data_IF_941358557733
#
_entry.id   IF_941358557733
#
_cell.length_a   1.000
_cell.length_b   1.000
_cell.length_c   1.000
_cell.angle_alpha   90.00
_cell.angle_beta   90.00
_cell.angle_gamma   90.00
#
_symmetry.space_group_name_H-M   'P 1'
#
loop_
_entity.id
_entity.type
_entity.pdbx_description
1 polymer ?
#
# COMPACT_ATOMS: atom_id res chain seq x y z
N UNK A 1 -51.79 -6.14 -13.95
CA UNK A 1 -52.71 -5.05 -14.24
C UNK A 1 -51.63 -3.53 -14.76
N UNK A 2 -52.11 -2.68 -16.09
CA UNK A 2 -51.90 -2.04 -16.02
C UNK A 2 -50.09 -1.02 -16.17
N UNK A 3 -49.96 -0.59 -17.33
CA UNK A 3 -49.83 0.08 -18.58
C UNK A 3 -49.05 1.31 -18.60
N UNK A 4 -47.95 0.97 -19.37
CA UNK A 4 -47.57 1.66 -20.85
C UNK A 4 -48.01 3.45 -21.55
N UNK A 5 -47.28 4.08 -21.32
CA UNK A 5 -46.75 4.88 -22.81
C UNK A 5 -45.73 6.37 -22.27
N UNK A 6 -44.30 6.25 -23.66
CA UNK A 6 -44.71 6.61 -24.79
C UNK A 6 -45.28 8.11 -24.21
N UNK A 7 -44.50 9.21 -24.77
CA UNK A 7 -43.64 9.43 -26.13
C UNK A 7 -42.52 10.88 -25.42
N UNK A 8 -41.41 11.03 -26.48
CA UNK A 8 -41.56 11.27 -27.30
C UNK A 8 -40.60 12.54 -28.41
N UNK A 9 -39.65 12.79 -29.04
CA UNK A 9 -39.46 14.23 -29.83
C UNK A 9 -37.89 14.33 -29.92
N UNK A 10 -36.80 14.68 -30.59
CA UNK A 10 -37.21 14.62 -32.30
C UNK A 10 -36.46 15.40 -32.56
N UNK A 11 -34.90 15.26 -33.02
CA UNK A 11 -33.92 15.59 -34.20
C UNK A 11 -33.54 16.84 -33.97
N UNK A 12 -32.72 17.24 -35.13
CA UNK A 12 -32.11 16.59 -35.57
C UNK A 12 -30.39 17.33 -35.84
N UNK A 13 -29.44 16.06 -35.96
CA UNK A 13 -27.77 16.39 -36.41
C UNK A 13 -27.81 17.10 -37.22
N UNK A 14 -26.86 18.09 -37.56
CA UNK A 14 -26.30 18.70 -38.96
C UNK A 14 -25.35 18.40 -39.55
N UNK A 15 -25.31 17.53 -40.58
CA UNK A 15 -23.81 16.90 -41.28
C UNK A 15 -22.92 17.82 -42.09
N UNK A 16 -22.02 17.34 -42.36
CA UNK A 16 -20.95 17.45 -43.49
C UNK A 16 -20.35 19.47 -43.99
N UNK A 17 -19.08 19.48 -43.58
CA UNK A 17 -18.59 20.15 -44.95
C UNK A 17 -17.09 19.26 -45.13
N UNK A 18 -17.16 18.51 -45.75
CA UNK A 18 -15.68 18.13 -46.21
C UNK A 18 -14.84 18.99 -47.16
N UNK A 19 -14.00 19.40 -47.36
CA UNK A 19 -13.11 20.34 -48.17
C UNK A 19 -11.63 19.89 -48.34
N UNK A 20 -11.39 18.81 -49.26
CA UNK A 20 -9.59 18.66 -49.84
C UNK A 20 -9.65 20.23 -50.74
N UNK A 21 -8.50 20.36 -50.19
CA UNK A 21 -7.55 20.97 -51.20
C UNK A 21 -6.35 21.01 -51.27
N UNK A 22 -5.51 20.36 -52.15
CA UNK A 22 -4.16 20.19 -52.75
C UNK A 22 -3.80 21.43 -52.47
N UNK A 23 -2.19 20.83 -52.67
CA UNK A 23 -1.00 21.52 -53.08
C UNK A 23 -0.68 23.04 -53.34
N UNK A 24 0.28 23.11 -52.60
CA UNK A 24 1.81 24.18 -52.92
C UNK A 24 3.06 23.57 -52.44
N UNK A 25 4.23 23.16 -52.76
CA UNK A 25 5.45 23.08 -52.49
C UNK A 25 5.70 24.12 -51.95
N UNK A 26 6.05 23.81 -50.53
CA UNK A 26 6.98 24.45 -49.72
C UNK A 26 8.03 23.97 -49.30
N UNK A 27 9.64 24.24 -49.68
CA UNK A 27 10.38 22.90 -49.47
C UNK A 27 11.16 24.47 -47.84
N UNK A 28 10.63 24.00 -46.78
CA UNK A 28 11.16 24.36 -45.42
C UNK A 28 11.62 23.69 -44.68
N UNK A 29 12.59 22.74 -44.18
CA UNK A 29 13.81 22.42 -43.48
C UNK A 29 12.59 22.04 -42.22
N UNK A 30 12.47 20.56 -41.88
CA UNK A 30 12.56 19.71 -40.89
C UNK A 30 13.32 19.69 -39.54
N UNK A 31 13.81 20.07 -38.93
CA UNK A 31 14.29 19.64 -37.36
C UNK A 31 14.91 18.38 -37.58
N UNK A 32 15.85 18.07 -37.43
CA UNK A 32 16.39 16.51 -36.47
C UNK A 32 15.64 16.27 -35.19
N UNK A 33 14.66 15.25 -35.39
CA UNK A 33 14.10 15.11 -33.94
C UNK A 33 14.03 13.58 -33.70
N UNK A 34 14.97 12.82 -34.20
CA UNK A 34 15.26 10.97 -33.65
C UNK A 34 16.86 11.40 -33.63
N UNK A 35 17.49 12.12 -32.79
CA UNK A 35 18.66 11.56 -32.81
C UNK A 35 18.71 11.71 -30.74
N UNK A 36 19.40 10.06 -30.36
CA UNK A 36 19.41 10.01 -29.23
C UNK A 36 20.37 11.14 -28.31
N UNK A 37 19.73 11.97 -27.36
CA UNK A 37 21.11 13.08 -27.02
C UNK A 37 21.17 11.91 -25.82
N UNK A 38 22.43 11.71 -25.51
CA UNK A 38 23.49 10.61 -24.35
C UNK A 38 23.98 12.60 -24.03
N UNK A 39 22.58 13.12 -23.20
CA UNK A 39 22.96 14.11 -22.64
C UNK A 39 24.09 13.57 -21.39
N UNK A 40 25.45 13.48 -21.30
CA UNK A 40 26.21 13.86 -20.21
C UNK A 40 25.76 14.99 -19.71
N UNK A 41 25.80 14.59 -18.30
CA UNK A 41 25.59 16.12 -17.41
C UNK A 41 26.37 16.96 -17.62
N UNK A 42 26.22 18.10 -18.40
CA UNK A 42 27.19 19.18 -18.31
C UNK A 42 27.37 20.06 -16.62
N UNK A 43 28.66 20.10 -16.27
CA UNK A 43 28.98 20.20 -15.63
C UNK A 43 28.61 21.79 -15.33
N UNK A 44 27.59 22.54 -13.99
CA UNK A 44 27.79 23.10 -13.91
C UNK A 44 29.53 24.20 -13.24
N UNK A 45 29.94 24.63 -14.44
CA UNK A 45 30.68 25.01 -14.19
C UNK A 45 30.74 27.09 -13.26
N UNK A 46 30.89 26.82 -12.48
CA UNK A 46 31.14 27.75 -11.52
C UNK A 46 32.14 28.09 -11.82
N UNK A 47 32.66 29.71 -11.94
CA UNK A 47 34.08 30.25 -12.21
C UNK A 47 34.95 29.71 -10.72
N UNK A 48 36.00 29.17 -11.05
CA UNK A 48 37.19 29.27 -10.19
C UNK A 48 37.57 27.94 -9.07
N UNK A 49 37.04 26.72 -9.45
CA UNK A 49 37.82 25.58 -8.45
C UNK A 49 38.35 24.65 -9.36
N UNK A 50 40.22 25.06 -9.14
CA UNK A 50 40.38 23.89 -10.18
C UNK A 50 40.78 22.71 -9.27
N UNK A 51 39.75 21.68 -9.18
CA UNK A 51 39.72 20.52 -8.54
C UNK A 51 40.94 19.34 -9.07
N UNK A 52 41.67 18.71 -8.16
CA UNK A 52 42.86 17.78 -8.42
C UNK A 52 41.89 17.02 -9.30
N UNK A 53 42.94 16.10 -10.05
CA UNK A 53 42.33 14.60 -10.36
C UNK A 53 41.68 13.52 -9.79
N UNK A 54 42.22 13.82 -8.25
CA UNK A 54 41.69 12.84 -7.55
C UNK A 54 40.47 12.62 -7.17
N UNK A 55 40.22 14.15 -7.01
CA UNK A 55 38.77 14.66 -6.22
C UNK A 55 37.53 14.52 -7.07
N UNK A 56 38.15 14.29 -8.72
CA UNK A 56 37.06 14.46 -9.96
C UNK A 56 36.91 12.80 -9.76
N UNK A 57 37.71 11.94 -9.59
CA UNK A 57 37.72 10.56 -10.14
C UNK A 57 36.72 10.06 -8.71
N UNK A 58 37.12 10.63 -7.62
CA UNK A 58 36.35 10.64 -6.08
C UNK A 58 34.95 10.83 -6.66
N UNK A 59 34.58 11.89 -7.03
CA UNK A 59 33.32 11.98 -7.59
C UNK A 59 32.22 11.39 -8.35
N UNK A 60 33.27 11.05 -9.93
CA UNK A 60 32.49 9.60 -10.76
C UNK A 60 32.73 8.56 -10.07
N UNK A 61 33.18 8.31 -8.91
CA UNK A 61 32.89 7.07 -8.17
C UNK A 61 31.65 6.92 -7.58
N UNK A 62 31.68 8.05 -6.85
CA UNK A 62 30.84 8.62 -5.78
C UNK A 62 29.06 8.02 -6.72
N UNK A 63 29.27 8.57 -7.70
CA UNK A 63 28.15 9.18 -8.41
C UNK A 63 27.65 7.79 -9.43
N UNK A 64 28.63 7.14 -9.63
CA UNK A 64 28.79 5.13 -10.28
C UNK A 64 28.40 4.29 -8.97
N UNK A 65 28.56 4.82 -8.05
CA UNK A 65 28.21 3.85 -6.87
C UNK A 65 26.97 3.97 -6.65
N UNK A 66 26.25 6.04 -6.07
CA UNK A 66 25.14 6.00 -5.97
C UNK A 66 23.96 5.63 -7.19
N UNK A 67 24.40 5.53 -8.53
CA UNK A 67 23.55 5.51 -9.42
C UNK A 67 23.20 3.69 -9.71
N UNK A 68 24.78 2.68 -9.34
CA UNK A 68 24.54 1.41 -9.01
C UNK A 68 23.07 1.03 -8.00
N UNK A 69 23.57 1.86 -6.93
CA UNK A 69 22.63 1.94 -5.92
C UNK A 69 21.18 1.55 -6.06
N UNK A 70 20.83 2.78 -6.72
CA UNK A 70 19.47 3.02 -7.24
C UNK A 70 18.33 1.94 -8.18
N UNK A 71 19.80 1.61 -9.33
CA UNK A 71 19.40 1.03 -10.32
C UNK A 71 19.32 -1.00 -9.72
N UNK A 72 20.20 -1.19 -8.54
CA UNK A 72 19.54 -2.28 -7.29
C UNK A 72 18.78 -2.30 -6.31
N UNK A 73 17.93 -1.22 -6.64
CA UNK A 73 16.76 -1.14 -5.26
C UNK A 73 15.59 -1.59 -6.17
N UNK A 74 14.91 -2.78 -5.30
CA UNK A 74 13.46 -3.63 -5.80
C UNK A 74 12.78 -1.99 -5.69
N UNK A 75 11.97 -2.16 -6.60
CA UNK A 75 11.35 -0.95 -7.10
C UNK A 75 10.08 -1.14 -5.75
N UNK A 76 9.54 0.20 -5.15
CA UNK A 76 8.57 0.03 -3.86
C UNK A 76 7.28 -0.60 -4.60
N UNK A 77 7.24 -0.66 -5.73
CA UNK A 77 6.07 -1.42 -6.34
C UNK A 77 6.05 -2.79 -6.20
N UNK A 78 7.06 -3.23 -6.15
CA UNK A 78 7.45 -4.98 -6.39
C UNK A 78 7.41 -5.55 -4.69
N UNK A 79 7.71 -4.91 -4.01
CA UNK A 79 7.80 -5.61 -2.56
C UNK A 79 5.99 -4.69 -2.00
N UNK A 80 5.34 -3.44 -2.29
CA UNK A 80 4.06 -3.29 -1.76
C UNK A 80 3.54 -4.47 -2.78
N UNK A 81 3.21 -4.30 -3.84
CA UNK A 81 2.59 -5.61 -4.96
C UNK A 81 2.75 -7.03 -4.11
N UNK A 82 4.48 -7.48 -3.32
CA UNK A 82 4.08 -8.72 -3.10
C UNK A 82 3.61 -9.13 -2.09
N UNK A 83 3.19 -7.72 -0.85
CA UNK A 83 2.56 -7.98 0.51
C UNK A 83 0.88 -7.91 0.07
N UNK A 84 0.95 -7.65 -1.00
CA UNK A 84 -1.04 -7.27 -0.99
C UNK A 84 -1.00 -8.62 -2.20
N UNK A 85 -0.33 -9.31 -2.50
CA UNK A 85 -0.36 -10.84 -3.52
C UNK A 85 -0.45 -11.40 -2.20
N UNK A 86 0.22 -11.46 -1.14
CA UNK A 86 0.42 -12.48 0.11
C UNK A 86 -0.40 -12.30 0.45
N UNK A 87 -1.25 -11.17 1.21
CA UNK A 87 -2.47 -10.93 1.60
C UNK A 87 -3.96 -11.52 0.61
N UNK A 88 -3.74 -11.40 -0.23
CA UNK A 88 -4.81 -11.45 -1.53
C UNK A 88 -5.19 -13.45 -1.13
N UNK A 89 -3.68 -14.15 -1.35
CA UNK A 89 -3.56 -15.46 -1.56
C UNK A 89 -4.49 -16.27 -0.03
N UNK A 90 -4.06 -15.28 0.99
CA UNK A 90 -4.45 -16.16 1.92
C UNK A 90 -5.78 -15.73 2.51
N UNK A 91 -6.86 -14.60 1.73
CA UNK A 91 -7.69 -14.33 1.93
C UNK A 91 -8.63 -14.78 1.10
N UNK A 92 -8.12 -15.73 -0.46
CA UNK A 92 -8.80 -16.87 -1.09
C UNK A 92 -9.21 -18.33 -0.02
N UNK A 93 -7.80 -18.27 0.88
CA UNK A 93 -8.37 -19.30 1.79
C UNK A 93 -9.81 -19.39 2.72
N UNK A 94 -9.88 -17.88 2.95
CA UNK A 94 -10.67 -17.88 3.97
C UNK A 94 -12.36 -17.83 3.06
N UNK A 95 -12.02 -17.22 1.87
CA UNK A 95 -13.75 -17.13 0.88
C UNK A 95 -13.68 -18.85 0.82
N UNK A 96 -12.56 -19.54 0.46
CA UNK A 96 -12.86 -21.24 0.52
C UNK A 96 -13.60 -21.74 1.62
N UNK A 97 -12.30 -20.91 3.08
CA UNK A 97 -13.17 -22.14 3.94
C UNK A 97 -14.55 -21.68 4.43
N UNK A 98 -15.33 -20.42 3.89
CA UNK A 98 -16.69 -19.64 4.25
C UNK A 98 -17.64 -20.61 2.93
N UNK A 99 -16.89 -21.28 2.21
CA UNK A 99 -17.83 -21.69 0.85
C UNK A 99 -18.69 -22.71 1.50
N UNK A 100 -19.99 -22.92 0.67
CA UNK A 100 -20.89 -24.34 1.37
C UNK A 100 -20.35 -25.25 1.18
N UNK A 101 -20.63 -26.45 2.02
CA UNK A 101 -20.32 -27.15 2.19
C UNK A 101 -20.10 -28.50 0.83
N UNK A 102 -19.21 -29.15 -0.02
CA UNK A 102 -20.09 -29.42 -1.36
C UNK A 102 -20.74 -30.75 -1.33
N UNK A 103 -21.32 -30.80 -1.96
CA UNK A 103 -22.80 -31.65 -2.17
C UNK A 103 -22.45 -33.38 -2.15
N UNK A 104 -21.64 -33.17 -2.74
CA UNK A 104 -21.23 -34.86 -3.03
C UNK A 104 -19.47 -35.15 -2.42
N UNK A 105 -19.52 -36.36 -1.43
CA UNK A 105 -18.18 -36.87 -0.79
C UNK A 105 -17.48 -37.17 -2.12
N UNK A 106 -17.07 -37.51 -3.00
CA UNK A 106 -16.24 -37.41 -4.15
C UNK A 106 -15.51 -35.95 -4.47
N UNK A 107 -16.47 -35.09 -4.42
CA UNK A 107 -15.93 -33.36 -4.64
C UNK A 107 -15.03 -33.27 -3.37
N UNK A 108 -15.19 -34.01 -2.15
CA UNK A 108 -14.41 -33.20 -1.28
C UNK A 108 -13.18 -33.71 -0.70
N UNK A 109 -12.80 -34.66 -1.84
CA UNK A 109 -11.48 -35.09 -1.66
C UNK A 109 -10.38 -34.19 -2.82
N UNK A 110 -11.44 -34.08 -3.64
CA UNK A 110 -10.95 -33.10 -4.69
C UNK A 110 -10.59 -31.65 -4.38
N UNK A 111 -11.33 -30.92 -3.88
CA UNK A 111 -11.11 -29.73 -3.12
C UNK A 111 -10.19 -29.59 -1.80
N UNK A 112 -9.21 -28.79 -2.52
CA UNK A 112 -8.33 -28.86 -1.52
C UNK A 112 -8.74 -27.77 -0.21
N UNK A 113 -9.47 -28.32 0.52
CA UNK A 113 -10.23 -27.97 1.40
C UNK A 113 -9.23 -27.26 2.77
N UNK A 114 -8.62 -25.87 2.56
CA UNK A 114 -8.40 -25.20 3.84
C UNK A 114 -10.02 -25.33 4.75
N UNK A 115 -9.67 -26.05 5.44
CA UNK A 115 -10.49 -25.92 7.07
C UNK A 115 -10.64 -24.79 7.55
N UNK A 116 -11.96 -24.63 8.04
CA UNK A 116 -12.16 -23.33 8.74
C UNK A 116 -11.00 -23.40 9.83
N UNK A 117 -10.93 -24.51 10.36
CA UNK A 117 -9.84 -24.80 11.25
C UNK A 117 -8.66 -24.56 11.26
N UNK A 118 -7.84 -24.52 9.99
CA UNK A 118 -6.31 -24.28 9.38
C UNK A 118 -6.87 -22.87 9.42
N UNK A 119 -7.68 -21.87 8.91
CA UNK A 119 -7.92 -20.71 9.28
C UNK A 119 -7.75 -19.82 10.24
N UNK A 120 -8.84 -20.31 11.30
CA UNK A 120 -8.58 -20.14 12.66
C UNK A 120 -7.45 -20.64 13.43
N UNK A 121 -6.66 -21.82 13.51
CA UNK A 121 -5.57 -21.84 14.26
C UNK A 121 -3.99 -21.03 13.43
N UNK A 122 -4.23 -20.77 12.61
CA UNK A 122 -3.05 -20.88 11.70
C UNK A 122 -2.91 -19.01 10.68
N UNK A 123 -4.00 -18.31 10.76
CA UNK A 123 -4.15 -16.96 10.58
C UNK A 123 -5.27 -15.98 10.97
N UNK A 124 -5.08 -16.70 12.29
CA UNK A 124 -5.74 -15.57 13.37
C UNK A 124 -4.99 -15.60 14.45
N UNK A 125 -5.37 -14.98 15.84
CA UNK A 125 -4.11 -14.46 16.77
C UNK A 125 -4.93 -14.45 17.95
N UNK A 126 -5.34 -14.94 18.96
CA UNK A 126 -5.74 -14.83 20.30
C UNK A 126 -5.18 -15.36 21.61
N UNK A 127 -5.71 -15.16 22.85
CA UNK A 127 -5.05 -15.70 23.81
C UNK A 127 -4.85 -16.88 24.13
N UNK A 128 -5.48 -17.46 23.56
CA UNK A 128 -5.29 -18.21 23.34
C UNK A 128 -4.24 -19.19 22.56
N UNK A 129 -4.28 -18.62 21.60
CA UNK A 129 -2.84 -19.32 20.73
C UNK A 129 -1.58 -18.94 21.09
N UNK A 130 -1.63 -17.65 21.66
CA UNK A 130 -0.47 -17.54 22.53
C UNK A 130 0.22 -18.72 23.70
N UNK A 131 -1.22 -19.07 24.67
CA UNK A 131 -1.12 -20.04 25.54
C UNK A 131 -0.41 -21.27 24.95
N UNK A 132 -0.74 -21.36 23.78
CA UNK A 132 -0.37 -22.68 23.62
C UNK A 132 1.02 -22.99 22.62
N UNK A 133 1.35 -21.70 23.04
CA UNK A 133 3.07 -21.49 22.14
C UNK A 133 3.40 -21.11 20.49
N UNK A 134 1.69 -20.83 20.09
CA UNK A 134 1.82 -20.27 18.84
C UNK A 134 1.89 -18.58 18.22
N UNK A 135 2.88 -18.63 18.86
CA UNK A 135 3.24 -16.83 18.82
C UNK A 135 3.38 -16.92 17.16
N UNK A 136 4.03 -17.88 16.24
CA UNK A 136 3.82 -17.14 14.90
C UNK A 136 2.69 -16.52 13.68
N UNK A 137 1.52 -16.65 15.21
CA UNK A 137 -0.08 -16.27 14.80
C UNK A 137 -0.20 -15.00 15.04
N UNK A 138 1.08 -14.06 15.42
CA UNK A 138 0.90 -13.03 15.80
C UNK A 138 1.42 -12.50 14.38
N UNK A 139 2.37 -12.95 13.73
CA UNK A 139 2.99 -12.69 11.80
C UNK A 139 2.03 -13.64 10.96
N UNK A 140 1.17 -14.47 11.05
CA UNK A 140 0.49 -14.41 10.00
C UNK A 140 -0.43 -13.81 10.21
N UNK A 141 -1.32 -13.85 11.46
CA UNK A 141 -2.66 -12.93 11.57
C UNK A 141 -2.58 -11.66 10.65
N UNK A 142 -1.47 -11.32 10.98
CA UNK A 142 -1.44 -9.83 10.03
C UNK A 142 -1.66 -9.65 8.53
N UNK A 143 -1.38 -11.19 7.57
CA UNK A 143 -1.48 -11.27 6.19
C UNK A 143 -3.28 -11.81 5.92
N UNK A 144 -3.91 -11.98 7.16
CA UNK A 144 -5.39 -12.42 6.93
C UNK A 144 -6.41 -11.56 6.85
N UNK A 145 -6.97 -11.35 5.89
CA UNK A 145 -8.36 -10.57 5.91
C UNK A 145 -9.61 -12.02 5.70
N UNK A 146 -10.59 -12.16 6.47
CA UNK A 146 -11.60 -12.84 6.55
C UNK A 146 -12.76 -12.49 5.27
N UNK A 147 -12.83 -11.17 5.11
CA UNK A 147 -13.58 -10.57 3.66
C UNK A 147 -13.05 -9.80 2.86
N UNK A 148 -13.86 -9.66 1.52
CA UNK A 148 -13.43 -9.09 -0.17
C UNK A 148 -13.23 -7.87 0.64
N UNK A 149 -14.25 -6.94 1.28
CA UNK A 149 -14.49 -5.52 1.78
C UNK A 149 -12.86 -5.38 2.59
N UNK A 150 -12.51 -6.27 3.64
CA UNK A 150 -11.36 -5.97 4.79
C UNK A 150 -10.44 -6.10 4.18
N UNK A 151 -9.85 -6.91 2.91
CA UNK A 151 -8.70 -6.87 2.31
C UNK A 151 -8.75 -5.68 1.32
N UNK A 152 -9.85 -5.46 0.87
CA UNK A 152 -9.65 -3.96 -0.40
C UNK A 152 -9.15 -2.54 0.44
N UNK A 153 -10.15 -2.65 1.44
CA UNK A 153 -9.63 -1.20 2.43
C UNK A 153 -8.19 -1.12 2.96
N UNK A 154 -7.69 -2.38 3.23
CA UNK A 154 -6.16 -2.55 3.42
C UNK A 154 -5.82 -2.36 2.71
N UNK A 155 -5.28 -3.73 1.43
CA UNK A 155 -4.35 -3.25 0.13
C UNK A 155 -4.60 -2.20 -0.27
N UNK A 156 -5.68 -1.14 -0.38
CA UNK A 156 -5.96 0.38 -0.96
C UNK A 156 -5.16 1.34 -0.15
N UNK A 157 -5.22 1.55 1.08
CA UNK A 157 -4.29 2.08 2.14
C UNK A 157 -2.43 1.59 1.77
N UNK A 158 -2.34 0.63 1.35
CA UNK A 158 -0.89 0.18 1.62
C UNK A 158 -0.49 0.18 0.19
N UNK A 159 -1.26 0.51 -1.03
CA UNK A 159 -1.45 0.84 -2.41
C UNK A 159 -0.77 1.92 -2.58
N UNK A 160 -1.28 3.13 -1.67
CA UNK A 160 -1.35 4.26 -1.51
C UNK A 160 -0.30 4.62 -1.27
N UNK A 161 -0.21 4.89 -0.05
CA UNK A 161 1.03 5.20 1.43
C UNK A 161 2.05 4.03 0.93
N UNK A 162 1.79 3.03 0.92
CA UNK A 162 3.15 1.97 0.84
C UNK A 162 3.96 2.77 -0.62
N UNK A 163 3.64 2.82 -1.45
CA UNK A 163 4.68 2.75 -2.31
C UNK A 163 5.47 3.94 -1.91
N UNK A 164 4.62 5.05 -1.64
CA UNK A 164 5.55 6.31 -1.37
C UNK A 164 6.34 6.25 0.14
N UNK A 165 6.33 5.66 0.80
CA UNK A 165 6.75 5.13 2.16
C UNK A 165 8.15 4.16 1.81
N UNK A 166 8.34 3.33 0.99
CA UNK A 166 9.15 2.33 0.11
C UNK A 166 10.07 3.29 -0.83
N UNK A 167 9.39 4.29 -1.29
CA UNK A 167 10.37 4.93 -1.70
C UNK A 167 11.18 6.01 -1.14
N UNK A 168 10.68 6.26 0.26
CA UNK A 168 11.35 7.26 1.04
C UNK A 168 12.11 6.93 1.90
N UNK A 169 11.86 5.32 2.33
CA UNK A 169 12.26 5.02 3.29
C UNK A 169 13.36 3.56 2.87
N UNK A 170 13.31 3.24 1.84
CA UNK A 170 13.19 1.84 0.83
C UNK A 170 13.22 0.96 1.14
N UNK A 171 13.07 -0.22 0.87
CA UNK A 171 12.71 -1.55 0.99
C UNK A 171 12.68 -2.27 2.08
N UNK A 172 13.85 -1.97 2.89
CA UNK A 172 14.33 -2.98 4.39
C UNK A 172 13.67 -2.26 5.31
N UNK A 173 13.83 -0.91 5.27
CA UNK A 173 13.38 0.01 6.65
C UNK A 173 11.73 -0.33 6.67
N UNK A 174 10.93 -0.04 5.09
CA UNK A 174 9.73 -0.30 4.89
C UNK A 174 8.96 -1.60 5.40
N UNK A 175 9.67 -2.40 5.09
CA UNK A 175 9.20 -3.95 5.20
C UNK A 175 9.42 -4.33 7.08
N UNK A 176 10.88 -3.34 7.72
CA UNK A 176 10.85 -3.64 8.95
C UNK A 176 9.15 -2.63 9.59
N UNK A 177 9.40 -1.13 9.13
CA UNK A 177 8.04 -0.83 9.72
C UNK A 177 6.87 -1.35 9.39
N UNK A 178 5.88 -2.27 8.41
CA UNK A 178 5.18 -3.23 8.19
C UNK A 178 4.96 -4.15 8.96
N UNK A 179 6.23 -4.93 9.27
CA UNK A 179 6.14 -6.04 9.70
C UNK A 179 6.19 -5.67 11.58
N UNK A 180 6.82 -4.99 11.82
CA UNK A 180 7.17 -4.46 13.59
C UNK A 180 5.59 -4.01 14.18
N UNK A 181 4.92 -3.01 13.20
CA UNK A 181 3.65 -2.55 13.15
C UNK A 181 2.69 -3.39 13.24
N UNK A 182 2.46 -4.52 12.30
CA UNK A 182 1.31 -5.35 12.28
C UNK A 182 1.87 -6.46 13.15
N UNK A 183 2.92 -7.07 13.56
CA UNK A 183 3.35 -8.23 14.63
C UNK A 183 2.93 -7.48 16.24
N UNK A 184 3.59 -6.36 16.61
CA UNK A 184 2.81 -5.23 17.79
C UNK A 184 1.29 -4.78 17.71
N UNK A 185 1.05 -4.87 16.54
CA UNK A 185 -0.39 -4.64 17.06
C UNK A 185 -1.30 -5.60 16.94
N UNK A 186 -0.83 -6.60 16.31
CA UNK A 186 -1.70 -8.19 16.89
C UNK A 186 -0.89 -8.18 18.37
N UNK A 187 -0.14 -8.23 18.54
CA UNK A 187 -0.04 -8.39 20.08
C UNK A 187 -0.60 -7.64 21.05
N UNK A 188 -0.99 -6.41 20.56
CA UNK A 188 -1.61 -5.64 21.71
C UNK A 188 -3.20 -5.80 21.87
N UNK A 189 -3.72 -6.49 20.29
CA UNK A 189 -5.04 -6.97 20.83
C UNK A 189 -5.28 -8.23 21.27
N UNK A 190 -4.04 -9.10 21.36
CA UNK A 190 -4.30 -10.32 22.20
C UNK A 190 -4.18 -9.74 23.38
N UNK A 191 -3.35 -8.55 23.83
CA UNK A 191 -3.27 -8.20 25.25
C UNK A 191 -4.43 -7.49 25.84
N UNK A 192 -5.34 -6.77 24.67
CA UNK A 192 -7.10 -6.35 25.08
C UNK A 192 -7.60 -7.53 25.45
N UNK A 193 -7.37 -8.56 24.59
CA UNK A 193 -8.00 -9.44 24.70
C UNK A 193 -8.11 -10.40 25.52
N UNK A 194 -6.74 -10.47 26.23
CA UNK A 194 -6.49 -10.94 27.56
C UNK A 194 -7.03 -10.24 29.33
N UNK A 195 -7.09 -9.11 28.68
CA UNK A 195 -7.19 -8.11 29.58
C UNK A 195 -9.08 -8.05 29.80
N UNK A 196 -10.15 -8.13 28.90
CA UNK A 196 -11.18 -7.74 28.78
C UNK A 196 -11.47 -9.36 28.93
N UNK A 197 -11.10 -10.46 29.24
CA UNK A 197 -11.69 -12.18 28.94
C UNK A 197 -12.10 -12.16 28.16
N UNK A 198 -12.23 -11.79 26.61
CA UNK A 198 -12.63 -11.99 25.10
C UNK A 198 -12.07 -12.94 24.64
N UNK A 199 -13.41 -14.11 24.35
CA UNK A 199 -12.71 -15.33 23.38
C UNK A 199 -13.01 -14.65 21.93
N UNK A 200 -12.33 -13.55 21.33
CA UNK A 200 -12.03 -13.68 19.93
C UNK A 200 -10.87 -14.05 19.19
N UNK A 201 -10.96 -14.38 17.71
CA UNK A 201 -9.95 -14.26 17.00
C UNK A 201 -9.54 -13.09 16.27
N UNK A 202 -8.56 -11.98 16.16
CA UNK A 202 -7.76 -11.21 15.63
C UNK A 202 -6.95 -11.44 14.28
N UNK A 203 -7.41 -10.54 13.77
CA UNK A 203 -6.70 -10.79 11.82
C UNK A 203 -7.26 -9.41 11.13
N UNK A 204 -5.73 -8.87 10.32
CA UNK A 204 -6.00 -8.15 9.41
C UNK A 204 -4.48 -7.28 9.22
N UNK A 205 -4.73 -6.43 8.12
CA UNK A 205 -3.59 -5.91 7.74
C UNK A 205 -3.47 -4.83 7.95
N UNK A 206 -4.22 -4.30 9.57
CA UNK A 206 -4.46 -2.58 9.47
C UNK A 206 -3.72 -2.09 10.34
N UNK A 207 -3.09 -2.95 11.63
CA UNK A 207 -2.27 -1.97 12.45
C UNK A 207 -0.78 -1.65 11.48
N UNK A 208 -0.76 -2.78 10.33
CA UNK A 208 0.29 -2.18 9.41
C UNK A 208 0.42 -0.95 8.63
N UNK A 209 -0.52 -1.24 7.86
CA UNK A 209 -1.08 -0.09 7.10
C UNK A 209 -1.24 1.33 8.15
N UNK A 210 -2.17 1.36 8.85
CA UNK A 210 -2.12 2.56 10.17
C UNK A 210 -0.45 3.12 10.23
N UNK A 211 0.46 1.84 10.84
CA UNK A 211 1.80 2.16 11.00
C UNK A 211 2.24 3.54 9.91
N UNK A 212 2.17 2.69 8.95
CA UNK A 212 2.74 3.15 7.28
C UNK A 212 1.83 4.41 7.11
N UNK A 213 0.70 4.46 7.01
CA UNK A 213 -0.34 5.75 7.17
C UNK A 213 0.42 6.74 7.78
N UNK A 214 0.01 6.39 9.36
CA UNK A 214 0.72 7.35 10.15
C UNK A 214 2.02 8.15 10.16
N UNK A 215 2.67 7.07 9.47
CA UNK A 215 4.47 7.85 9.04
C UNK A 215 4.24 9.01 8.11
N UNK A 216 3.52 7.84 7.03
CA UNK A 216 2.88 9.02 5.67
C UNK A 216 2.48 10.39 5.82
N UNK A 217 1.27 10.49 6.80
CA UNK A 217 0.64 11.93 6.92
C UNK A 217 1.80 12.53 7.78
N UNK A 218 2.31 12.16 9.14
CA UNK A 218 3.56 13.06 9.42
C UNK A 218 4.51 13.67 8.89
N UNK A 219 4.83 12.87 7.64
CA UNK A 219 6.13 13.01 6.99
C UNK A 219 5.39 13.91 5.67
N UNK A 220 4.27 13.61 5.05
CA UNK A 220 4.16 14.59 3.82
C UNK A 220 2.62 15.17 4.19
N UNK A 221 2.36 15.99 5.11
CA UNK A 221 0.78 16.32 5.67
C UNK A 221 0.05 17.33 4.69
N UNK A 222 0.94 17.79 3.64
CA UNK A 222 0.19 18.50 2.89
C UNK A 222 0.30 17.98 1.73
N UNK A 223 0.34 16.69 1.39
CA UNK A 223 1.08 15.49 0.21
C UNK A 223 -0.29 15.47 -0.55
N UNK A 224 -0.93 15.65 -2.36
CA UNK A 224 -2.19 15.17 -2.48
C UNK A 224 -2.24 13.80 -2.67
N UNK A 225 -2.91 13.62 -2.26
CA UNK A 225 -3.45 12.18 -2.38
C UNK A 225 -4.91 11.92 -3.49
N UNK A 226 -4.78 11.00 -4.59
CA UNK A 226 -5.97 10.74 -5.64
C UNK A 226 -6.76 9.54 -5.31
N UNK A 227 -7.85 9.58 -3.84
CA UNK A 227 -8.84 8.76 -3.47
C UNK A 227 -9.44 8.41 -5.29
N UNK A 228 -9.42 6.97 -5.14
CA UNK A 228 -9.86 6.62 -5.96
C UNK A 228 -9.35 6.54 -7.70
N UNK A 229 -8.33 7.48 -7.75
CA UNK A 229 -7.66 8.41 -8.67
C UNK A 229 -8.12 9.39 -9.11
N UNK A 230 -9.54 10.25 -8.44
CA UNK A 230 -10.15 10.91 -8.86
C UNK A 230 -10.02 12.19 -8.35
N UNK A 231 -10.45 11.83 -6.94
CA UNK A 231 -10.32 12.99 -6.22
C UNK A 231 -9.29 12.96 -5.00
N UNK A 232 -8.73 14.66 -5.56
CA UNK A 232 -7.53 15.38 -4.38
C UNK A 232 -7.67 15.61 -3.36
N UNK A 233 -7.10 14.95 -2.37
CA UNK A 233 -7.08 15.32 -0.97
C UNK A 233 -5.62 15.27 -0.47
N UNK A 234 -5.77 16.28 0.55
CA UNK A 234 -4.42 16.59 1.47
C UNK A 234 -4.16 15.32 1.86
N UNK A 235 -2.81 14.51 2.24
CA UNK A 235 -3.05 13.08 2.58
C UNK A 235 -3.01 13.42 4.13
N UNK A 236 -2.65 13.94 4.78
CA UNK A 236 -3.17 14.12 6.23
C UNK A 236 -4.82 13.84 6.57
N UNK A 237 -5.39 14.86 5.63
CA UNK A 237 -7.25 14.14 5.73
C UNK A 237 -7.72 12.80 4.59
N UNK A 238 -7.13 13.03 3.92
CA UNK A 238 -7.07 11.23 3.35
C UNK A 238 -6.79 9.89 4.32
N UNK A 239 -5.59 9.95 4.94
CA UNK A 239 -4.72 9.30 6.05
C UNK A 239 -5.47 9.23 7.52
N UNK A 240 -6.36 10.50 7.98
CA UNK A 240 -7.43 10.27 8.92
C UNK A 240 -8.02 9.73 8.28
N UNK A 241 -8.74 9.97 8.10
CA UNK A 241 -10.42 9.07 7.04
C UNK A 241 -9.93 8.30 7.26
N UNK A 242 -8.79 7.44 6.54
CA UNK A 242 -9.12 5.61 5.99
C UNK A 242 -8.59 5.05 7.71
N UNK A 243 -7.81 5.67 8.54
CA UNK A 243 -7.28 5.24 9.86
C UNK A 243 -9.00 5.30 10.55
N UNK A 244 -9.74 6.00 10.44
CA UNK A 244 -11.42 6.52 11.32
C UNK A 244 -12.02 5.71 10.19
N UNK A 245 -12.19 5.12 9.01
CA UNK A 245 -12.69 4.55 8.65
C UNK A 245 -12.77 3.16 8.99
N UNK A 246 -11.29 2.38 9.05
CA UNK A 246 -10.97 1.47 9.07
C UNK A 246 -11.41 1.21 10.79
N UNK A 247 -11.14 1.92 11.35
CA UNK A 247 -11.66 2.07 13.13
C UNK A 247 -13.08 1.85 12.94
N UNK A 248 -14.01 2.57 12.12
CA UNK A 248 -15.34 2.76 12.10
C UNK A 248 -16.31 1.46 11.70
N UNK A 249 -15.49 0.94 10.23
CA UNK A 249 -15.86 -0.49 10.12
C UNK A 249 -15.55 -1.85 10.42
N UNK A 250 -14.31 -1.63 11.50
CA UNK A 250 -14.36 -2.68 12.74
C UNK A 250 -15.44 -2.45 13.77
N UNK A 251 -15.66 -1.26 13.75
CA UNK A 251 -16.48 -1.37 14.61
C UNK A 251 -18.32 -0.98 14.67
N UNK A 252 -18.42 -1.21 13.33
CA UNK A 252 -19.77 -1.57 13.15
C UNK A 252 -20.43 -2.79 13.12
N UNK A 253 -19.47 -3.86 12.36
CA UNK A 253 -19.85 -5.14 12.27
C UNK A 253 -19.62 -5.48 13.68
N UNK A 254 -20.62 -5.20 14.56
CA UNK A 254 -20.55 -5.11 15.81
C UNK A 254 -21.38 -6.36 16.48
N UNK A 255 -20.56 -7.52 16.47
CA UNK A 255 -20.59 -8.45 17.85
C UNK A 255 -18.74 -8.66 18.39
N UNK A 256 -18.33 -7.87 19.75
CA UNK A 256 -18.28 -8.86 20.64
C UNK A 256 -16.00 -8.08 21.00
N UNK A 257 -15.97 -7.50 20.89
CA UNK A 257 -14.43 -6.42 21.37
C UNK A 257 -13.47 -6.08 21.10
N UNK A 258 -13.95 -4.40 20.99
CA UNK A 258 -12.16 -3.78 21.32
C UNK A 258 -10.79 -4.28 20.42
N UNK A 259 -11.05 -4.39 19.12
CA UNK A 259 -9.86 -4.05 18.18
C UNK A 259 -9.21 -2.70 17.99
N UNK A 260 -10.01 -1.88 18.90
CA UNK A 260 -9.22 -0.48 18.60
C UNK A 260 -7.49 -0.19 18.87
N UNK A 261 -6.95 -0.88 19.82
CA UNK A 261 -5.70 -0.91 20.29
C UNK A 261 -4.79 -1.75 19.39
N UNK A 262 -4.92 -2.47 18.49
CA UNK A 262 -4.39 -2.88 17.18
C UNK A 262 -4.27 -1.85 16.09
N UNK A 263 -5.34 -0.81 15.89
CA UNK A 263 -5.13 0.07 14.93
C UNK A 263 -4.19 1.16 15.70
N UNK A 264 -5.01 1.77 16.82
CA UNK A 264 -3.64 2.69 17.64
C UNK A 264 -2.36 2.78 17.68
N UNK A 265 -2.12 1.20 18.14
CA UNK A 265 -0.72 0.76 18.27
C UNK A 265 0.03 1.09 17.14
N UNK A 266 -0.72 0.74 16.02
CA UNK A 266 -0.04 0.37 14.55
C UNK A 266 0.60 2.27 14.50
N UNK A 267 -0.59 2.42 14.35
CA UNK A 267 -0.34 4.18 13.90
C UNK A 267 0.50 4.81 15.15
N UNK A 268 0.63 4.49 16.27
CA UNK A 268 1.56 4.75 17.03
C UNK A 268 3.06 4.24 17.33
N UNK A 269 3.08 2.91 16.44
CA UNK A 269 4.22 2.75 16.02
C UNK A 269 4.84 3.80 14.94
N UNK A 270 4.16 3.80 14.30
CA UNK A 270 4.51 4.34 12.83
C UNK A 270 4.94 6.24 13.19
N UNK A 271 4.44 6.53 14.48
CA UNK A 271 4.67 8.44 14.63
C UNK A 271 5.66 7.77 15.59
N UNK A 272 6.28 7.15 16.40
CA UNK A 272 7.07 6.57 17.14
C UNK A 272 8.46 6.24 16.54
N UNK A 273 8.20 5.72 15.11
CA UNK A 273 9.40 5.42 14.30
C UNK A 273 9.62 7.20 12.99
N UNK A 274 8.50 7.82 12.90
CA UNK A 274 8.93 9.05 12.33
C UNK A 274 9.68 10.02 13.42
N UNK A 275 9.42 9.90 14.34
CA UNK A 275 10.04 10.86 15.46
C UNK A 275 11.46 10.13 15.78
N UNK A 276 11.94 9.24 16.19
CA UNK A 276 13.04 8.25 15.87
C UNK A 276 13.70 8.82 14.38
N UNK A 277 13.22 8.99 13.47
CA UNK A 277 14.15 9.60 12.06
C UNK A 277 14.58 10.84 12.13
N UNK A 278 13.39 11.62 12.77
CA UNK A 278 13.85 13.26 13.21
C UNK A 278 14.81 13.43 13.82
N UNK A 279 14.90 12.53 15.00
CA UNK A 279 16.01 13.21 16.07
C UNK A 279 17.31 12.55 16.27
N UNK A 280 17.44 11.51 15.57
CA UNK A 280 19.18 11.71 15.17
C UNK A 280 19.37 10.30 14.10
N UNK A 281 18.57 9.93 13.44
CA UNK A 281 18.84 8.33 12.43
C UNK A 281 19.66 8.44 11.28
N UNK A 282 18.99 10.31 10.64
CA UNK A 282 20.10 10.08 9.42
C UNK A 282 20.13 11.30 8.97
N UNK A 283 21.11 11.53 8.74
CA UNK A 283 21.96 12.97 7.78
C UNK A 283 21.27 13.55 6.99
N UNK A 284 20.61 12.52 6.33
CA UNK A 284 20.37 12.72 4.93
C UNK A 284 18.31 13.04 5.07
N UNK A 285 18.01 13.00 6.21
CA UNK A 285 16.44 13.19 6.39
C UNK A 285 16.27 15.03 6.36
N UNK A 286 17.49 15.74 6.40
CA UNK A 286 17.37 16.96 6.27
C UNK A 286 17.13 18.03 4.87
N UNK A 287 16.41 16.78 4.00
CA UNK A 287 16.51 17.92 2.84
C UNK A 287 14.91 17.54 2.42
N UNK A 288 14.23 16.89 3.16
CA UNK A 288 12.89 16.76 2.59
C UNK A 288 12.18 17.85 3.71
#
# INVERSE_FOLDING_TARGET
MLRTALLGGGLPLRQAATRSFANSNVVSRLPNALQPTTRSPLLLRGPGVHRSPVQQTRLQYNYRASSRRQSRAVSGDVVVLGLISVNAVITMGWLRAQGPAPRHPAQQLRSFRPSMRTMLTHFTTSTQHLQEGRYYTLLTAMFSQATIGHLGANMLGLYFFGRQMCDVLGHKKFLGLYLVSGVLSSAAAVYEQHLSGRLTYNLGASGAVNGITAMSILLFPHGTLLIFGIVPMPAWMAGSLFIFKDAYSFVTDRQDGIGHVAHLSGAFIGGLYYYYLRRGGFRSFRRF
#
